data_IF_325079084199
#
_entry.id   IF_325079084199
#
_cell.length_a   1.000
_cell.length_b   1.000
_cell.length_c   1.000
_cell.angle_alpha   90.00
_cell.angle_beta   90.00
_cell.angle_gamma   90.00
#
_symmetry.space_group_name_H-M   'P 1'
#
loop_
_entity.id
_entity.type
_entity.pdbx_description
1 polymer ?
#
# COMPACT_ATOMS: atom_id res chain seq x y z
N UNK A 1 4.68 -5.57 3.26
CA UNK A 1 4.11 -6.87 2.89
C UNK A 1 5.02 -7.70 3.98
N UNK A 2 6.21 -7.24 4.23
CA UNK A 2 6.76 -8.07 5.03
C UNK A 2 5.61 -7.59 6.79
N UNK A 3 5.11 -6.71 6.93
CA UNK A 3 3.66 -6.63 8.28
C UNK A 3 2.50 -7.65 7.82
N UNK A 4 2.05 -7.39 6.98
CA UNK A 4 0.85 -8.26 6.56
C UNK A 4 0.96 -9.93 6.63
N UNK A 5 1.93 -10.34 6.01
CA UNK A 5 2.71 -11.73 6.18
C UNK A 5 2.92 -12.34 7.86
N UNK A 6 3.61 -11.44 8.39
CA UNK A 6 4.01 -11.52 10.04
C UNK A 6 2.30 -11.28 10.91
N UNK A 7 1.73 -10.61 10.54
CA UNK A 7 0.13 -10.64 10.98
C UNK A 7 -0.72 -11.67 10.60
N UNK A 8 -0.24 -12.65 9.76
CA UNK A 8 -1.30 -13.65 9.84
C UNK A 8 -1.11 -14.70 10.29
N UNK A 9 -2.39 -15.00 11.44
CA UNK A 9 -2.76 -15.79 12.49
C UNK A 9 -2.06 -17.07 12.56
N UNK A 10 -2.36 -17.73 11.53
CA UNK A 10 -1.84 -19.17 10.88
C UNK A 10 -0.35 -19.30 10.69
N UNK A 11 0.51 -18.17 10.50
CA UNK A 11 1.44 -18.12 10.50
C UNK A 11 2.11 -17.69 11.95
N UNK A 12 1.60 -16.91 12.71
CA UNK A 12 1.60 -16.48 13.98
C UNK A 12 1.42 -18.19 14.84
N UNK A 13 0.37 -18.58 14.91
CA UNK A 13 0.67 -20.12 15.43
C UNK A 13 1.49 -21.13 15.10
N UNK A 14 2.16 -21.37 14.09
CA UNK A 14 2.71 -21.89 13.48
C UNK A 14 4.63 -21.27 13.94
N UNK A 15 4.65 -20.22 14.26
CA UNK A 15 5.81 -20.00 14.70
C UNK A 15 6.10 -20.31 16.03
N UNK A 16 4.61 -20.03 16.70
CA UNK A 16 5.15 -20.34 18.74
C UNK A 16 4.87 -21.61 18.85
N UNK A 17 3.64 -22.94 17.89
CA UNK A 17 3.34 -23.57 18.53
C UNK A 17 3.84 -24.76 17.53
N UNK A 18 4.76 -24.59 16.42
CA UNK A 18 5.36 -25.66 15.40
C UNK A 18 6.54 -25.54 15.21
N UNK A 19 7.32 -27.21 14.27
CA UNK A 19 8.41 -26.91 13.72
C UNK A 19 8.69 -25.85 12.83
N UNK A 20 10.06 -25.47 12.27
CA UNK A 20 10.08 -24.19 11.46
C UNK A 20 9.82 -25.15 10.20
N UNK A 21 9.60 -26.49 9.76
CA UNK A 21 8.89 -26.83 8.34
C UNK A 21 7.64 -26.23 7.86
N UNK A 22 6.85 -26.69 9.36
CA UNK A 22 5.03 -26.17 9.20
C UNK A 22 5.61 -24.45 9.57
N UNK A 23 5.90 -23.93 10.05
CA UNK A 23 5.60 -22.44 10.09
C UNK A 23 6.29 -22.24 8.41
N UNK A 24 7.29 -22.55 7.52
CA UNK A 24 7.36 -22.44 6.55
C UNK A 24 6.43 -22.28 5.66
N UNK A 25 5.78 -23.78 5.91
CA UNK A 25 4.35 -23.72 4.92
C UNK A 25 3.30 -22.99 5.49
N UNK A 26 2.98 -22.58 6.51
CA UNK A 26 2.11 -21.21 6.95
C UNK A 26 2.38 -19.90 6.53
N UNK A 27 4.16 -19.46 6.72
CA UNK A 27 4.34 -18.55 6.06
C UNK A 27 4.40 -18.09 4.38
N UNK A 28 4.65 -19.32 3.78
CA UNK A 28 4.81 -19.62 2.20
C UNK A 28 2.82 -19.21 1.67
N UNK A 29 1.76 -19.43 2.41
CA UNK A 29 0.35 -19.53 2.62
C UNK A 29 -0.09 -17.37 2.72
N UNK A 30 0.51 -17.43 4.02
CA UNK A 30 0.67 -16.09 4.19
C UNK A 30 0.64 -15.15 3.45
N UNK A 31 1.60 -15.27 2.59
CA UNK A 31 2.25 -14.39 1.77
C UNK A 31 1.98 -14.26 0.22
N UNK A 32 1.27 -15.48 -0.25
CA UNK A 32 0.09 -15.86 -0.98
C UNK A 32 -1.07 -14.76 -0.69
N UNK A 33 -1.66 -14.99 0.01
CA UNK A 33 -2.64 -13.74 0.76
C UNK A 33 -2.32 -12.71 0.50
N UNK A 34 -1.39 -12.47 1.19
CA UNK A 34 -0.90 -10.81 1.23
C UNK A 34 -0.88 -10.22 -0.29
N UNK A 35 -0.44 -11.11 -1.35
CA UNK A 35 -0.03 -11.32 -2.40
C UNK A 35 -1.58 -10.63 -3.20
N UNK A 36 -2.14 -11.80 -3.06
CA UNK A 36 -3.40 -11.38 -3.93
C UNK A 36 -4.20 -10.32 -3.14
N UNK A 37 -3.98 -10.26 -1.52
CA UNK A 37 -5.22 -8.84 -1.68
C UNK A 37 -4.56 -7.55 -1.86
N UNK A 38 -3.23 -7.63 -1.75
CA UNK A 38 -2.74 -6.37 -2.33
C UNK A 38 -2.59 -5.98 -4.15
N UNK A 39 -3.04 -7.41 -4.63
CA UNK A 39 -3.39 -7.04 -6.35
C UNK A 39 -4.71 -6.63 -5.94
N UNK A 40 -5.92 -7.09 -5.37
CA UNK A 40 -7.47 -6.78 -5.17
C UNK A 40 -7.21 -5.74 -5.48
N UNK A 41 -6.27 -4.93 -4.28
CA UNK A 41 -6.49 -3.43 -3.39
C UNK A 41 -6.19 -2.60 -4.62
N UNK A 42 -5.46 -2.93 -5.56
CA UNK A 42 -4.39 -2.06 -6.58
C UNK A 42 -5.49 -2.66 -8.00
N UNK A 43 -5.86 -3.59 -8.30
CA UNK A 43 -7.03 -3.70 -9.22
C UNK A 43 -7.99 -3.06 -8.93
N UNK A 44 -8.86 -2.75 -7.74
CA UNK A 44 -10.02 -1.82 -7.57
C UNK A 44 -9.49 -0.70 -7.56
N UNK A 45 -8.72 0.24 -7.07
CA UNK A 45 -8.55 1.11 -7.33
C UNK A 45 -8.48 1.47 -8.97
N UNK A 46 -7.33 0.74 -9.44
CA UNK A 46 -7.07 1.15 -10.83
C UNK A 46 -8.50 0.83 -11.58
N UNK A 47 -9.31 -0.18 -11.16
CA UNK A 47 -10.99 0.17 -11.60
C UNK A 47 -11.42 1.48 -11.80
N UNK A 48 -11.83 1.85 -10.65
CA UNK A 48 -12.79 3.38 -9.96
C UNK A 48 -11.79 4.50 -11.33
N UNK A 49 -10.52 4.09 -10.94
CA UNK A 49 -9.85 5.07 -11.59
C UNK A 49 -9.88 5.46 -13.23
N UNK A 50 -10.24 3.55 -13.58
CA UNK A 50 -10.22 3.95 -14.97
C UNK A 50 -12.16 4.17 -15.71
N UNK A 51 -12.96 4.05 -14.36
CA UNK A 51 -14.53 3.26 -14.87
C UNK A 51 -15.21 4.30 -14.17
N UNK A 52 -14.52 5.03 -12.94
CA UNK A 52 -15.52 6.46 -12.15
C UNK A 52 -14.95 7.73 -12.61
N UNK A 53 -15.73 8.31 -13.56
CA UNK A 53 -14.74 9.77 -13.32
C UNK A 53 -15.18 10.79 -13.17
N UNK A 54 -15.57 10.77 -11.64
CA UNK A 54 -15.90 11.43 -10.54
C UNK A 54 -14.67 10.80 -9.62
N UNK A 55 -14.63 9.74 -9.59
CA UNK A 55 -13.40 9.38 -8.70
C UNK A 55 -11.81 9.69 -9.26
N UNK A 56 -11.63 9.41 -10.78
CA UNK A 56 -10.62 10.41 -11.75
C UNK A 56 -10.45 11.36 -11.66
N UNK A 57 -11.47 12.33 -11.16
CA UNK A 57 -11.07 13.36 -11.15
C UNK A 57 -10.53 14.14 -9.73
N UNK A 58 -11.73 13.73 -8.42
CA UNK A 58 -11.39 13.89 -7.71
C UNK A 58 -9.83 13.83 -7.04
N UNK A 59 -9.25 12.22 -7.70
CA UNK A 59 -8.15 11.83 -7.24
C UNK A 59 -6.56 12.89 -8.00
N UNK A 60 -7.04 13.06 -9.52
CA UNK A 60 -6.52 13.92 -9.88
C UNK A 60 -6.51 15.68 -9.37
N UNK A 61 -7.44 15.83 -8.92
CA UNK A 61 -7.25 17.52 -8.52
C UNK A 61 -6.86 17.29 -7.22
N UNK A 62 -6.84 16.36 -6.45
CA UNK A 62 -6.33 16.24 -4.96
C UNK A 62 -5.16 15.62 -4.74
N UNK A 63 -4.58 14.99 -6.05
CA UNK A 63 -2.90 15.32 -6.19
C UNK A 63 -2.20 16.44 -6.07
N UNK A 64 -2.71 16.75 -7.54
CA UNK A 64 -2.40 18.25 -8.17
C UNK A 64 -2.15 19.34 -6.95
N UNK A 65 -3.26 19.52 -5.87
CA UNK A 65 -3.34 20.61 -4.72
C UNK A 65 -2.02 19.78 -3.99
N UNK A 66 -1.99 18.82 -3.80
CA UNK A 66 -0.93 18.35 -3.02
C UNK A 66 0.48 18.91 -3.11
N UNK A 67 1.06 18.34 -4.36
CA UNK A 67 1.63 18.22 -5.02
C UNK A 67 2.61 19.82 -5.90
N UNK A 68 1.66 20.79 -5.84
CA UNK A 68 1.87 21.90 -6.35
C UNK A 68 2.15 23.14 -5.33
N UNK A 69 1.19 22.51 -4.27
CA UNK A 69 0.94 23.40 -2.76
C UNK A 69 2.71 23.18 -2.71
N UNK A 70 3.50 22.15 -2.39
CA UNK A 70 4.20 21.72 -1.91
C UNK A 70 5.76 22.34 -2.68
N UNK A 71 5.33 22.16 -4.41
CA UNK A 71 6.42 23.33 -5.13
C UNK A 71 6.34 24.56 -4.48
N UNK A 72 5.22 25.50 -4.64
CA UNK A 72 4.75 26.72 -4.11
C UNK A 72 5.32 27.08 -3.03
N UNK A 73 5.82 26.20 -2.17
CA UNK A 73 6.23 26.43 -0.41
C UNK A 73 7.98 26.09 -0.48
N UNK A 74 8.47 25.24 -1.17
CA UNK A 74 9.98 25.61 -1.94
C UNK A 74 10.48 26.56 -2.00
N UNK A 75 9.35 27.05 -3.41
CA UNK A 75 9.95 28.03 -4.03
C UNK A 75 10.10 29.31 -3.73
N UNK A 76 9.39 29.76 -2.00
CA UNK A 76 9.10 30.79 -1.70
C UNK A 76 10.53 30.68 -0.02
N UNK A 77 10.57 29.26 0.11
CA UNK A 77 11.85 29.35 0.77
C UNK A 77 13.36 29.74 0.32
N UNK A 78 13.67 29.18 -1.03
CA UNK A 78 14.86 29.44 -1.56
C UNK A 78 14.70 31.00 -1.68
N UNK A 79 13.61 31.71 -2.35
CA UNK A 79 13.63 33.34 -2.16
C UNK A 79 14.21 33.92 -1.43
N UNK A 80 13.92 33.73 0.46
CA UNK A 80 13.89 34.25 1.62
C UNK A 80 15.40 34.38 2.19
N UNK A 81 16.22 32.82 1.76
CA UNK A 81 17.73 32.55 2.14
C UNK A 81 19.03 33.27 0.73
N UNK A 82 18.62 34.53 0.12
CA UNK A 82 19.31 35.22 -0.84
C UNK A 82 19.46 36.76 0.09
#
# INVERSE_FOLDING_TARGET
>A
MPTKVAADKAYQNAMQNSDKQNARIEHDKALERAVIELLSDHTELFKQFSDNPSFKKWLSETIFAATYADKAAQAGSVATRS
#
